data_IF_274595123428
#
_entry.id   IF_274595123428
#
_cell.length_a   1.000
_cell.length_b   1.000
_cell.length_c   1.000
_cell.angle_alpha   90.00
_cell.angle_beta   90.00
_cell.angle_gamma   90.00
#
_symmetry.space_group_name_H-M   'P 1'
#
loop_
_entity.id
_entity.type
_entity.pdbx_description
1 polymer ?
#
# COMPACT_ATOMS: atom_id res chain seq x y z
N UNK A 1 -2.45 -34.16 9.62
CA UNK A 1 -1.64 -33.07 9.36
C UNK A 1 -0.80 -33.04 7.85
N UNK A 2 -1.72 -32.47 7.39
CA UNK A 2 -0.60 -32.05 5.95
C UNK A 2 -0.06 -30.47 6.13
N UNK A 3 1.68 -31.35 5.82
CA UNK A 3 2.30 -30.16 5.64
C UNK A 3 2.38 -29.28 4.34
N UNK A 4 1.92 -27.72 4.91
CA UNK A 4 1.77 -27.22 3.77
C UNK A 4 3.06 -26.91 2.84
N UNK A 5 2.47 -26.81 1.18
CA UNK A 5 3.25 -26.88 0.35
C UNK A 5 4.04 -25.91 -0.01
N UNK A 6 4.55 -25.07 1.11
CA UNK A 6 5.02 -23.79 1.01
C UNK A 6 6.48 -23.79 1.97
N UNK A 7 7.13 -25.26 2.30
CA UNK A 7 8.34 -24.93 2.83
C UNK A 7 9.55 -24.57 2.77
N UNK A 8 10.14 -23.76 4.13
CA UNK A 8 11.56 -23.18 2.84
C UNK A 8 12.54 -23.63 2.41
N UNK A 9 13.15 -22.82 1.56
CA UNK A 9 13.68 -22.68 0.28
C UNK A 9 15.22 -22.56 0.79
N UNK A 10 16.52 -23.22 1.14
CA UNK A 10 18.04 -23.25 1.26
C UNK A 10 18.35 -22.04 0.54
N UNK A 11 18.99 -21.27 1.22
CA UNK A 11 19.45 -19.47 0.45
C UNK A 11 20.63 -19.47 -0.59
N UNK A 12 20.96 -19.26 -1.91
CA UNK A 12 21.83 -19.15 -2.53
C UNK A 12 22.18 -17.51 -2.24
N UNK A 13 23.73 -17.14 -2.73
CA UNK A 13 23.94 -15.70 -2.40
C UNK A 13 22.80 -14.61 -3.54
N UNK A 14 22.61 -13.83 -2.97
CA UNK A 14 21.25 -12.44 -3.80
C UNK A 14 22.09 -11.97 -5.33
N UNK A 15 23.52 -11.91 -5.06
CA UNK A 15 23.64 -11.68 -7.11
C UNK A 15 23.83 -13.03 -7.84
N UNK A 16 23.71 -14.05 -7.56
CA UNK A 16 23.30 -15.59 -8.10
C UNK A 16 22.49 -15.75 -8.11
N UNK A 17 21.41 -14.79 -7.39
CA UNK A 17 19.75 -15.30 -7.48
C UNK A 17 19.06 -14.41 -9.20
N UNK A 18 19.71 -13.19 -9.67
CA UNK A 18 19.51 -12.28 -10.28
C UNK A 18 19.98 -12.59 -11.86
N UNK A 19 20.36 -13.62 -11.72
CA UNK A 19 21.76 -13.99 -12.96
C UNK A 19 20.84 -15.33 -13.44
N UNK A 20 19.18 -16.27 -13.39
CA UNK A 20 18.22 -16.89 -13.64
C UNK A 20 17.68 -16.02 -15.36
N UNK A 21 18.65 -16.45 -16.70
CA UNK A 21 17.65 -16.81 -18.15
C UNK A 21 16.90 -15.46 -18.28
N UNK A 22 17.72 -14.95 -18.88
CA UNK A 22 17.10 -14.44 -20.31
C UNK A 22 17.11 -14.76 -21.70
N UNK A 23 15.75 -15.36 -21.80
CA UNK A 23 15.97 -16.13 -23.56
C UNK A 23 15.72 -14.86 -23.99
N UNK A 24 16.60 -15.20 -25.57
CA UNK A 24 17.01 -14.16 -26.95
C UNK A 24 15.48 -13.72 -27.09
N UNK A 25 15.43 -12.01 -26.78
CA UNK A 25 13.88 -11.80 -27.24
C UNK A 25 13.46 -11.03 -25.99
N UNK A 26 14.26 -10.20 -25.24
CA UNK A 26 13.81 -9.62 -24.00
C UNK A 26 12.67 -8.62 -24.25
N UNK A 27 11.66 -9.41 -23.51
CA UNK A 27 10.66 -8.49 -23.10
C UNK A 27 10.45 -7.08 -22.90
N UNK A 28 10.28 -6.08 -23.26
CA UNK A 28 10.58 -4.66 -22.80
C UNK A 28 9.94 -4.86 -21.59
N UNK A 29 11.05 -4.10 -20.40
CA UNK A 29 10.61 -4.17 -19.23
C UNK A 29 8.87 -3.31 -18.85
N UNK A 30 8.32 -4.00 -17.94
CA UNK A 30 7.00 -3.66 -17.40
C UNK A 30 6.92 -2.03 -17.38
N UNK A 31 5.86 -1.74 -18.05
CA UNK A 31 5.76 -0.42 -17.63
C UNK A 31 4.26 -0.08 -17.37
N UNK A 32 4.13 1.06 -16.58
CA UNK A 32 3.33 1.43 -15.93
C UNK A 32 2.26 2.61 -16.95
N UNK A 33 1.17 2.13 -17.81
CA UNK A 33 0.56 2.57 -18.42
C UNK A 33 -0.63 3.09 -17.97
N UNK A 34 -0.68 4.78 -17.81
CA UNK A 34 -1.71 5.30 -17.24
C UNK A 34 -2.97 5.57 -18.06
N UNK A 35 -4.37 5.21 -18.22
CA UNK A 35 -5.43 5.14 -18.85
C UNK A 35 -5.61 6.49 -19.38
N UNK A 36 -6.40 6.73 -19.92
CA UNK A 36 -6.88 7.59 -21.33
C UNK A 36 -7.78 8.35 -20.19
N UNK A 37 -7.72 9.53 -20.47
CA UNK A 37 -8.92 10.63 -19.57
C UNK A 37 -9.11 12.11 -20.24
N UNK A 38 -10.91 11.86 -20.66
CA UNK A 38 -11.17 13.00 -21.79
C UNK A 38 -10.60 14.38 -21.74
N UNK A 39 -9.94 14.63 -20.43
CA UNK A 39 -9.18 15.89 -19.93
C UNK A 39 -7.67 15.63 -19.98
N UNK A 40 -6.63 15.87 -20.82
CA UNK A 40 -5.38 15.05 -20.84
C UNK A 40 -4.46 15.99 -19.45
N UNK A 41 -5.26 16.84 -19.00
CA UNK A 41 -4.19 17.79 -17.85
C UNK A 41 -4.77 17.30 -16.27
N UNK A 42 -5.91 16.24 -16.46
CA UNK A 42 -5.89 15.11 -14.97
C UNK A 42 -5.58 13.89 -14.94
N UNK A 43 -5.64 14.01 -13.68
CA UNK A 43 -4.91 12.40 -13.70
C UNK A 43 -5.60 11.44 -14.19
N UNK A 44 -4.95 10.14 -14.46
CA UNK A 44 -5.80 9.14 -15.47
C UNK A 44 -6.78 8.59 -13.91
N UNK A 45 -8.08 7.55 -14.55
CA UNK A 45 -8.24 7.11 -13.25
C UNK A 45 -8.09 5.63 -13.19
N UNK A 46 -6.79 5.39 -13.82
CA UNK A 46 -6.60 4.16 -13.23
C UNK A 46 -5.00 3.67 -14.32
N UNK A 47 -4.17 3.01 -13.87
CA UNK A 47 -2.99 2.37 -14.75
C UNK A 47 -3.48 1.20 -14.26
N UNK A 48 -2.23 0.89 -15.66
CA UNK A 48 -2.10 -0.83 -16.16
C UNK A 48 -0.94 -1.39 -16.15
N UNK A 49 -0.39 -2.05 -15.46
CA UNK A 49 0.80 -2.80 -15.91
C UNK A 49 0.96 -4.52 -16.05
N UNK A 50 1.31 -4.84 -17.02
CA UNK A 50 2.09 -5.75 -17.83
C UNK A 50 3.08 -6.28 -17.61
N UNK A 51 2.83 -7.58 -16.26
CA UNK A 51 3.82 -8.19 -16.00
C UNK A 51 4.75 -9.60 -16.74
N UNK A 52 3.89 -9.41 -17.93
CA UNK A 52 4.32 -11.25 -18.77
C UNK A 52 3.00 -11.93 -17.83
N UNK A 53 3.46 -12.31 -17.15
CA UNK A 53 2.16 -13.32 -16.93
C UNK A 53 0.96 -12.93 -16.44
N UNK A 54 1.30 -11.79 -15.68
CA UNK A 54 0.14 -11.59 -15.00
C UNK A 54 -0.65 -9.66 -15.83
N UNK A 55 -1.46 -9.60 -15.47
CA UNK A 55 -2.04 -7.81 -15.89
C UNK A 55 -2.75 -7.24 -14.60
N UNK A 56 -1.56 -5.92 -14.13
CA UNK A 56 -2.29 -5.46 -13.04
C UNK A 56 -2.92 -4.06 -13.34
N UNK A 57 -4.20 -4.14 -12.66
CA UNK A 57 -4.69 -2.96 -12.62
C UNK A 57 -5.18 -2.13 -11.07
N UNK A 58 -4.51 -0.62 -11.47
CA UNK A 58 -5.07 0.19 -10.05
C UNK A 58 -6.50 0.96 -10.60
N UNK A 59 -7.02 0.19 -9.82
CA UNK A 59 -8.45 1.60 -10.32
C UNK A 59 -8.20 3.17 -9.25
N UNK A 60 -8.67 4.12 -9.50
CA UNK A 60 -9.04 5.41 -8.62
C UNK A 60 -9.51 6.19 -9.00
N UNK A 61 -11.05 5.63 -8.51
CA UNK A 61 -12.26 6.32 -8.97
C UNK A 61 -13.11 7.08 -8.39
N UNK A 62 -13.22 8.29 -8.86
CA UNK A 62 -13.80 9.89 -8.39
C UNK A 62 -15.31 9.77 -9.20
N UNK A 63 -16.73 10.12 -8.33
CA UNK A 63 -17.96 9.97 -8.90
C UNK A 63 -18.29 11.60 -9.63
N UNK A 64 -18.50 11.61 -11.17
CA UNK A 64 -18.54 13.12 -11.30
C UNK A 64 -19.87 13.88 -11.02
N UNK A 65 -20.59 12.73 -11.02
CA UNK A 65 -21.97 13.01 -10.54
C UNK A 65 -22.08 13.73 -9.00
N UNK A 66 -22.97 14.69 -8.86
CA UNK A 66 -23.34 14.99 -7.25
C UNK A 66 -24.59 14.82 -6.37
N UNK A 67 -25.36 13.26 -7.62
CA UNK A 67 -26.19 13.16 -6.92
C UNK A 67 -26.60 12.10 -5.27
N UNK A 68 -27.33 11.74 -5.06
CA UNK A 68 -27.52 10.98 -4.09
C UNK A 68 -26.24 9.73 -3.91
N UNK A 69 -25.70 9.23 -2.87
CA UNK A 69 -24.84 7.92 -2.71
C UNK A 69 -24.71 6.93 -3.41
N UNK A 70 -25.55 6.21 -3.35
CA UNK A 70 -26.02 5.38 -4.52
C UNK A 70 -26.02 5.21 -6.44
N UNK A 71 -26.08 6.67 -6.30
CA UNK A 71 -26.40 6.73 -7.89
C UNK A 71 -24.57 7.66 -7.71
N UNK A 72 -23.63 7.96 -7.35
CA UNK A 72 -22.26 7.92 -7.12
C UNK A 72 -21.59 6.70 -6.97
N UNK A 73 -21.78 5.95 -6.29
CA UNK A 73 -21.17 4.60 -6.36
C UNK A 73 -21.38 3.75 -7.83
N UNK A 74 -22.76 3.36 -7.91
CA UNK A 74 -23.10 3.11 -9.43
C UNK A 74 -22.39 3.62 -10.73
N UNK A 75 -22.24 4.64 -10.30
CA UNK A 75 -21.39 5.57 -11.54
C UNK A 75 -20.12 4.84 -11.59
N UNK A 76 -19.46 5.15 -10.41
CA UNK A 76 -18.30 4.33 -9.99
C UNK A 76 -17.73 2.93 -10.62
N UNK A 77 -19.12 1.96 -10.52
CA UNK A 77 -18.89 0.54 -10.35
C UNK A 77 -19.46 0.42 -12.05
N UNK A 78 -19.80 1.00 -13.04
CA UNK A 78 -20.34 0.77 -14.20
C UNK A 78 -18.91 1.49 -14.46
N UNK A 79 -18.33 2.11 -14.74
CA UNK A 79 -17.11 3.23 -14.95
C UNK A 79 -15.73 1.69 -14.33
N UNK A 80 -15.86 1.11 -13.56
CA UNK A 80 -14.59 0.40 -12.96
C UNK A 80 -14.97 -1.25 -14.06
N UNK A 81 -16.03 -1.33 -14.03
CA UNK A 81 -16.85 -2.68 -15.33
C UNK A 81 -15.73 -2.22 -16.44
N UNK A 82 -16.40 -1.04 -16.94
CA UNK A 82 -15.88 -0.61 -18.35
C UNK A 82 -14.24 -0.68 -18.43
N UNK A 83 -13.49 -0.69 -17.57
CA UNK A 83 -12.19 -0.11 -18.01
C UNK A 83 -11.71 -1.56 -17.34
N UNK A 84 -12.11 -2.43 -16.66
CA UNK A 84 -11.99 -3.88 -16.62
C UNK A 84 -11.74 -4.39 -18.15
N UNK A 85 -13.06 -4.55 -18.27
CA UNK A 85 -13.19 -5.49 -19.56
C UNK A 85 -12.47 -4.58 -21.00
N UNK A 86 -11.85 -3.82 -21.00
CA UNK A 86 -10.78 -3.53 -22.31
C UNK A 86 -9.45 -3.45 -21.92
N UNK A 87 -9.15 -4.67 -21.09
CA UNK A 87 -7.70 -5.19 -20.27
C UNK A 87 -7.41 -6.12 -21.10
N UNK A 88 -8.11 -6.71 -21.81
CA UNK A 88 -7.80 -7.90 -22.89
C UNK A 88 -7.46 -9.40 -22.21
N UNK A 89 -7.72 -9.08 -20.86
CA UNK A 89 -8.13 -10.37 -20.26
C UNK A 89 -8.83 -10.72 -19.42
N UNK A 90 -9.61 -11.81 -18.58
CA UNK A 90 -10.75 -11.65 -17.56
C UNK A 90 -9.96 -11.29 -16.24
N UNK A 91 -10.27 -9.93 -16.06
CA UNK A 91 -9.91 -9.25 -14.81
C UNK A 91 -10.92 -9.78 -13.21
N UNK A 92 -9.48 -10.22 -12.36
CA UNK A 92 -10.43 -9.93 -10.89
C UNK A 92 -10.09 -9.11 -10.34
N UNK A 93 -11.36 -8.31 -9.50
CA UNK A 93 -10.78 -7.54 -8.54
C UNK A 93 -10.63 -7.88 -7.12
N UNK A 94 -9.68 -7.89 -6.56
CA UNK A 94 -8.64 -8.43 -5.44
C UNK A 94 -8.79 -7.65 -4.33
N UNK A 95 -8.71 -6.32 -4.17
CA UNK A 95 -8.62 -5.53 -2.71
C UNK A 95 -9.08 -4.10 -2.95
N UNK A 96 -9.89 -3.62 -2.16
CA UNK A 96 -10.68 -2.20 -2.85
C UNK A 96 -10.80 -1.68 -1.39
N UNK A 97 -10.88 0.03 -1.35
CA UNK A 97 -10.73 0.57 -0.45
C UNK A 97 -11.90 1.49 -1.11
N UNK A 98 -12.87 1.77 0.13
CA UNK A 98 -13.97 2.57 -0.12
C UNK A 98 -13.55 3.82 0.61
N UNK A 99 -13.76 5.03 0.52
CA UNK A 99 -13.76 6.33 1.06
C UNK A 99 -14.95 6.66 1.43
N UNK A 100 -15.44 7.26 2.45
CA UNK A 100 -16.94 7.58 2.42
C UNK A 100 -16.80 8.94 2.83
N UNK A 101 -17.75 9.36 3.08
CA UNK A 101 -17.87 11.44 3.58
C UNK A 101 -18.75 10.68 4.93
N UNK A 102 -19.50 9.96 4.90
CA UNK A 102 -20.99 9.40 6.02
C UNK A 102 -20.66 8.33 6.52
N UNK A 103 -20.62 7.59 7.39
CA UNK A 103 -20.71 6.75 8.43
C UNK A 103 -21.96 5.85 7.71
N UNK A 104 -23.04 7.06 7.41
CA UNK A 104 -24.96 6.24 7.60
C UNK A 104 -24.51 5.81 6.36
N UNK A 105 -23.16 6.11 5.20
CA UNK A 105 -23.67 5.34 3.98
C UNK A 105 -23.07 4.32 3.93
N UNK A 106 -22.35 3.80 5.10
CA UNK A 106 -21.90 2.26 4.79
C UNK A 106 -22.24 1.22 4.65
N UNK A 107 -23.68 1.17 5.81
CA UNK A 107 -24.68 -0.10 5.28
C UNK A 107 -25.23 -0.20 3.79
N UNK A 108 -25.56 1.21 3.29
CA UNK A 108 -25.52 0.86 1.81
C UNK A 108 -24.92 0.51 0.78
N UNK A 109 -23.54 0.94 0.73
CA UNK A 109 -22.29 0.90 0.32
C UNK A 109 -22.24 -0.92 0.36
N UNK A 110 -22.19 -1.63 1.47
CA UNK A 110 -22.33 -2.84 1.33
C UNK A 110 -23.19 -3.69 0.64
N UNK A 111 -24.74 -3.15 0.77
CA UNK A 111 -25.28 -3.95 0.10
C UNK A 111 -25.43 -3.45 -1.76
N UNK A 112 -24.82 -2.67 -2.08
CA UNK A 112 -24.48 -2.16 -3.18
C UNK A 112 -23.42 -3.02 -3.71
N UNK A 113 -22.13 -3.40 -3.05
CA UNK A 113 -21.35 -3.94 -3.73
C UNK A 113 -21.47 -5.28 -3.86
N UNK A 114 -22.35 -6.01 -2.54
CA UNK A 114 -22.60 -7.41 -2.43
C UNK A 114 -23.58 -8.12 -3.32
N UNK A 115 -24.31 -6.88 -4.15
CA UNK A 115 -25.30 -7.12 -5.33
C UNK A 115 -24.13 -6.98 -6.64
N UNK A 116 -23.22 -6.40 -6.53
CA UNK A 116 -22.48 -5.98 -8.03
C UNK A 116 -21.57 -7.06 -8.28
N UNK A 117 -20.68 -7.88 -7.07
CA UNK A 117 -19.50 -8.62 -7.26
C UNK A 117 -20.35 -10.06 -6.80
N UNK A 118 -21.52 -10.78 -5.93
CA UNK A 118 -21.93 -11.46 -5.60
C UNK A 118 -20.76 -11.99 -4.96
N UNK A 119 -20.79 -13.22 -5.33
CA UNK A 119 -19.63 -14.44 -4.83
C UNK A 119 -18.20 -13.63 -4.59
N UNK A 120 -17.68 -12.93 -5.83
CA UNK A 120 -16.54 -12.52 -6.16
C UNK A 120 -16.41 -11.11 -5.55
N UNK A 121 -17.20 -10.90 -4.15
CA UNK A 121 -17.23 -9.71 -3.76
C UNK A 121 -15.14 -9.50 -3.22
N UNK A 122 -14.51 -8.67 -3.53
CA UNK A 122 -12.83 -8.53 -3.34
C UNK A 122 -13.07 -8.26 -1.61
N UNK A 123 -11.85 -8.57 -0.89
CA UNK A 123 -11.52 -7.66 0.48
C UNK A 123 -11.37 -6.27 0.43
N UNK A 124 -12.45 -5.54 1.08
CA UNK A 124 -13.02 -4.57 1.00
C UNK A 124 -12.46 -3.95 2.14
N UNK A 125 -11.70 -2.74 2.70
CA UNK A 125 -11.59 -1.77 3.89
C UNK A 125 -13.36 -0.57 3.12
N UNK A 126 -13.79 -0.50 4.48
CA UNK A 126 -14.71 1.02 4.43
C UNK A 126 -13.90 2.39 4.88
N UNK A 127 -13.50 3.17 4.81
CA UNK A 127 -13.01 4.35 5.44
C UNK A 127 -13.73 5.32 5.55
N UNK A 128 -13.78 6.17 6.48
CA UNK A 128 -14.58 6.93 7.23
C UNK A 128 -13.71 8.21 6.97
N UNK A 129 -13.21 8.66 5.39
CA UNK A 129 -12.31 9.55 5.58
C UNK A 129 -12.83 10.85 4.35
N UNK A 130 -13.97 11.90 4.57
CA UNK A 130 -14.56 12.56 3.66
C UNK A 130 -13.13 12.60 1.92
N UNK A 131 -13.24 12.47 0.95
CA UNK A 131 -13.32 12.85 -0.70
C UNK A 131 -13.37 13.98 -0.50
N UNK A 132 -11.83 14.95 -0.99
CA UNK A 132 -11.74 16.19 -0.68
C UNK A 132 -12.57 17.07 -1.96
N UNK A 133 -12.91 16.53 -2.66
CA UNK A 133 -13.49 16.90 -4.12
C UNK A 133 -15.00 17.05 -3.48
N UNK A 134 -15.06 16.86 -2.95
CA UNK A 134 -16.96 16.92 -1.88
C UNK A 134 -17.79 15.75 -2.13
N UNK A 135 -17.96 14.47 -3.30
CA UNK A 135 -18.38 13.59 -3.40
C UNK A 135 -18.49 12.43 -2.37
N UNK A 136 -19.52 11.73 -2.35
CA UNK A 136 -19.96 11.03 -1.00
C UNK A 136 -19.15 10.00 -1.09
N UNK A 137 -18.48 9.34 -1.88
CA UNK A 137 -17.70 8.28 -2.21
C UNK A 137 -16.68 8.44 -3.17
N UNK A 138 -15.05 8.01 -2.93
CA UNK A 138 -14.15 7.50 -3.94
C UNK A 138 -13.80 6.08 -3.81
N UNK A 139 -13.89 5.69 -4.78
CA UNK A 139 -13.27 4.14 -4.76
C UNK A 139 -11.51 4.12 -5.57
N UNK A 140 -10.80 2.72 -4.65
CA UNK A 140 -9.67 2.54 -4.55
C UNK A 140 -9.94 0.72 -5.06
N UNK A 141 -9.32 0.41 -5.81
CA UNK A 141 -9.13 -1.14 -6.20
C UNK A 141 -7.93 -1.36 -7.12
N UNK A 142 -7.49 -2.86 -7.00
CA UNK A 142 -7.17 -3.81 -7.10
C UNK A 142 -7.19 -4.52 -8.05
N UNK A 143 -6.80 -5.12 -9.18
CA UNK A 143 -7.71 -5.67 -9.86
C UNK A 143 -5.99 -7.05 -10.56
N UNK A 144 -6.01 -8.11 -10.87
CA UNK A 144 -5.62 -8.66 -11.67
C UNK A 144 -6.03 -9.61 -12.51
N UNK A 145 -5.38 -9.87 -13.84
CA UNK A 145 -5.82 -10.91 -14.63
C UNK A 145 -4.76 -11.44 -15.11
N UNK A 146 -5.06 -12.37 -15.74
CA UNK A 146 -3.83 -13.75 -16.54
C UNK A 146 -4.30 -15.12 -16.86
N UNK A 147 -3.75 -15.58 -17.49
CA UNK A 147 -4.30 -17.03 -17.75
C UNK A 147 -3.92 -17.74 -16.73
N UNK A 148 -2.92 -17.86 -16.20
CA UNK A 148 -2.13 -18.67 -14.79
C UNK A 148 -2.77 -17.95 -13.26
N UNK A 149 -3.38 -17.22 -13.59
CA UNK A 149 -3.87 -16.66 -12.21
C UNK A 149 -5.01 -17.27 -11.54
N UNK A 150 -4.91 -17.15 -10.28
CA UNK A 150 -5.89 -18.42 -9.81
C UNK A 150 -6.16 -17.56 -8.51
N UNK A 151 -7.38 -17.06 -8.43
CA UNK A 151 -7.94 -16.80 -6.52
C UNK A 151 -9.08 -17.66 -5.78
N UNK A 152 -8.45 -17.90 -4.50
CA UNK A 152 -8.96 -18.33 -3.40
C UNK A 152 -9.60 -17.32 -2.81
N UNK A 153 -10.65 -17.62 -2.04
CA UNK A 153 -11.75 -16.69 -0.68
C UNK A 153 -11.47 -17.18 0.25
N UNK A 154 -11.02 -16.66 1.53
CA UNK A 154 -11.39 -17.24 2.65
C UNK A 154 -12.02 -16.39 3.58
N UNK A 155 -13.59 -16.30 3.54
CA UNK A 155 -14.21 -15.42 3.57
C UNK A 155 -13.88 -13.96 3.11
N UNK A 156 -14.88 -13.03 3.85
CA UNK A 156 -14.80 -11.83 3.49
C UNK A 156 -13.95 -10.67 3.67
N UNK A 157 -13.14 -11.46 4.42
CA UNK A 157 -11.57 -9.97 4.92
C UNK A 157 -10.36 -11.36 4.66
N UNK A 158 -10.09 -12.19 4.38
CA UNK A 158 -8.94 -12.82 3.14
C UNK A 158 -9.05 -13.31 1.77
N UNK A 159 -8.30 -13.07 0.65
CA UNK A 159 -8.20 -13.60 -0.58
C UNK A 159 -6.79 -13.79 -1.07
N UNK A 160 -6.76 -14.92 -1.68
CA UNK A 160 -5.20 -15.67 -1.90
C UNK A 160 -5.18 -15.25 -3.75
N UNK A 161 -4.11 -14.84 -3.90
CA UNK A 161 -3.86 -14.72 -5.51
C UNK A 161 -2.63 -15.50 -5.84
N UNK A 162 -2.71 -16.55 -6.98
CA UNK A 162 -1.80 -17.34 -7.08
C UNK A 162 -1.10 -17.32 -8.16
N UNK A 163 -0.09 -17.45 -9.21
CA UNK A 163 0.64 -17.27 -10.41
C UNK A 163 1.97 -17.52 -10.42
N UNK A 164 2.38 -18.09 -11.32
CA UNK A 164 3.95 -18.20 -11.20
C UNK A 164 4.73 -18.44 -9.86
N UNK A 165 4.37 -19.18 -9.25
CA UNK A 165 5.31 -20.15 -7.98
C UNK A 165 4.67 -18.53 -7.33
N UNK A 166 4.53 -17.20 -7.35
CA UNK A 166 3.70 -16.69 -5.96
C UNK A 166 2.45 -16.61 -5.92
N UNK A 167 2.10 -16.27 -4.23
CA UNK A 167 1.26 -16.20 -3.75
C UNK A 167 1.21 -14.95 -2.78
N UNK A 168 -0.13 -14.16 -2.99
CA UNK A 168 -0.26 -13.27 -2.63
C UNK A 168 -1.53 -13.22 -1.58
N UNK A 169 -1.45 -12.60 -0.60
CA UNK A 169 -2.73 -12.85 0.37
C UNK A 169 -3.27 -11.45 1.00
N UNK A 170 -4.07 -10.57 0.66
CA UNK A 170 -5.09 -9.68 0.91
C UNK A 170 -5.95 -10.19 2.36
N UNK A 171 -5.50 -9.49 3.00
CA UNK A 171 -6.65 -9.47 3.89
C UNK A 171 -6.76 -7.71 4.46
N UNK A 172 -7.98 -7.39 4.66
CA UNK A 172 -8.71 -5.99 4.93
C UNK A 172 -10.25 -6.03 5.43
N UNK A 173 -10.87 -5.14 5.84
CA UNK A 173 -11.94 -4.78 6.61
C UNK A 173 -11.68 -5.14 7.91
N UNK A 174 -10.89 -5.89 8.53
CA UNK A 174 -10.19 -5.94 9.80
C UNK A 174 -10.35 -4.59 10.72
N UNK A 175 -11.43 -5.54 11.60
CA UNK A 175 -11.76 -4.40 12.91
C UNK A 175 -11.57 -4.84 14.26
N UNK A 176 -11.35 -4.12 15.23
CA UNK A 176 -11.23 -4.63 16.43
C UNK A 176 -12.56 -5.87 16.47
N UNK A 177 -12.39 -6.70 17.63
CA UNK A 177 -13.57 -6.95 17.91
C UNK A 177 -14.50 -6.51 18.94
N UNK A 178 -15.73 -6.97 19.26
CA UNK A 178 -16.62 -6.60 20.80
C UNK A 178 -16.13 -5.05 21.79
N UNK A 179 -15.98 -4.38 22.02
CA UNK A 179 -15.81 -3.27 22.92
C UNK A 179 -14.56 -3.31 23.20
N UNK A 180 -12.93 -3.01 22.89
CA UNK A 180 -11.66 -2.90 23.03
C UNK A 180 -11.67 -1.17 23.34
N UNK A 181 -11.57 -0.97 24.45
CA UNK A 181 -11.88 0.52 24.96
C UNK A 181 -10.14 1.06 24.50
N UNK A 182 -10.31 2.01 24.38
CA UNK A 182 -8.76 2.56 23.63
C UNK A 182 -7.89 2.07 22.47
N UNK A 183 -6.97 2.91 22.33
CA UNK A 183 -6.22 2.51 21.05
C UNK A 183 -5.43 1.45 20.77
N UNK A 184 -4.79 1.13 22.02
CA UNK A 184 -3.83 -0.18 22.56
C UNK A 184 -4.82 -1.20 22.23
N UNK A 185 -5.78 -1.51 22.81
CA UNK A 185 -6.54 -2.54 22.79
C UNK A 185 -7.41 -2.85 21.69
N UNK A 186 -7.74 -1.93 20.95
CA UNK A 186 -8.20 -2.16 19.64
C UNK A 186 -7.25 -2.60 18.38
N UNK A 187 -5.93 -1.44 18.68
CA UNK A 187 -4.89 -2.20 17.92
C UNK A 187 -4.62 -3.84 18.13
N UNK A 188 -3.89 -4.65 19.26
CA UNK A 188 -4.04 -5.60 19.82
C UNK A 188 -4.66 -6.59 18.90
N UNK A 189 -6.26 -5.98 19.68
CA UNK A 189 -7.65 -6.79 18.93
C UNK A 189 -7.49 -7.22 17.47
N UNK A 190 -7.31 -5.79 16.83
CA UNK A 190 -7.24 -6.16 15.48
C UNK A 190 -5.87 -6.78 14.88
N UNK A 191 -4.91 -6.65 15.43
CA UNK A 191 -3.46 -7.39 14.99
C UNK A 191 -3.66 -9.10 15.06
N UNK A 192 -4.22 -9.30 16.26
CA UNK A 192 -4.64 -10.89 16.65
C UNK A 192 -5.81 -11.52 15.59
N UNK A 193 -6.89 -10.53 15.41
CA UNK A 193 -7.95 -10.74 14.30
C UNK A 193 -7.24 -10.91 12.73
N UNK A 194 -6.15 -10.19 12.54
CA UNK A 194 -5.21 -10.15 11.48
C UNK A 194 -4.79 -11.42 10.93
N UNK A 195 -4.06 -11.81 12.27
CA UNK A 195 -3.15 -13.16 12.21
C UNK A 195 -4.21 -14.36 11.97
N UNK A 196 -5.54 -14.23 12.70
CA UNK A 196 -6.50 -15.28 12.27
C UNK A 196 -6.73 -15.34 11.20
N UNK A 197 -7.06 -14.11 10.05
CA UNK A 197 -7.09 -14.41 8.94
C UNK A 197 -5.84 -14.58 8.14
N UNK A 198 -4.72 -14.45 8.16
CA UNK A 198 -3.67 -14.68 7.24
C UNK A 198 -3.55 -16.35 7.77
N UNK A 199 -3.79 -16.66 9.41
CA UNK A 199 -3.69 -17.93 9.39
C UNK A 199 -4.98 -19.23 8.48
N UNK A 200 -6.03 -18.39 8.58
CA UNK A 200 -6.99 -18.86 7.49
C UNK A 200 -6.70 -19.09 6.23
N UNK A 201 -5.98 -18.30 5.39
CA UNK A 201 -5.36 -18.14 4.30
C UNK A 201 -4.23 -19.03 3.81
N UNK A 202 -3.70 -20.03 5.11
CA UNK A 202 -2.23 -20.81 5.25
C UNK A 202 -1.20 -19.91 5.21
N UNK A 203 -1.62 -18.70 5.60
CA UNK A 203 -0.10 -17.88 5.92
C UNK A 203 0.13 -17.54 7.19
N UNK A 204 0.82 -16.41 7.42
CA UNK A 204 1.49 -15.83 8.68
C UNK A 204 1.72 -14.79 8.44
N UNK A 205 1.94 -13.80 9.40
CA UNK A 205 2.71 -11.99 9.99
C UNK A 205 4.12 -12.27 9.41
N UNK A 206 5.16 -13.27 9.02
CA UNK A 206 6.19 -13.49 8.99
C UNK A 206 6.22 -13.18 7.40
N UNK A 207 5.32 -12.95 6.56
CA UNK A 207 5.14 -12.70 5.14
C UNK A 207 4.55 -11.46 4.76
N UNK A 208 4.50 -10.76 6.04
CA UNK A 208 3.65 -9.43 5.32
C UNK A 208 4.45 -8.41 4.97
N UNK A 209 4.18 -7.22 3.85
CA UNK A 209 5.14 -6.83 3.26
C UNK A 209 4.37 -5.46 3.38
N UNK A 210 3.25 -5.37 3.27
CA UNK A 210 2.63 -3.76 3.79
C UNK A 210 1.13 -3.94 4.94
N UNK A 211 1.39 -3.38 5.74
CA UNK A 211 -0.13 -2.89 6.06
C UNK A 211 -1.15 -1.19 6.28
N UNK A 212 -2.38 -1.44 6.39
CA UNK A 212 -2.74 -0.25 6.44
C UNK A 212 -3.32 -0.16 7.97
N UNK A 213 -3.44 0.70 8.66
CA UNK A 213 -4.29 1.16 9.71
C UNK A 213 -4.91 2.68 9.62
N UNK A 214 -6.04 2.47 9.83
CA UNK A 214 -6.86 3.96 9.99
C UNK A 214 -7.56 4.31 11.34
N UNK A 215 -7.19 4.95 11.96
CA UNK A 215 -7.02 4.92 13.48
C UNK A 215 -8.13 6.58 13.24
N UNK A 216 -9.71 6.56 13.81
CA UNK A 216 -10.14 7.53 14.09
C UNK A 216 -9.60 8.67 15.42
N UNK A 217 -9.80 9.70 15.46
CA UNK A 217 -8.98 10.57 16.39
C UNK A 217 -7.11 10.06 16.59
N UNK A 218 -6.56 10.09 15.56
CA UNK A 218 -5.14 9.62 15.63
C UNK A 218 -4.77 10.58 16.57
N UNK A 219 -4.52 12.11 16.48
CA UNK A 219 -4.14 12.49 17.62
C UNK A 219 -4.36 13.31 18.60
N UNK A 220 -5.59 12.62 18.62
CA UNK A 220 -6.40 13.01 20.19
C UNK A 220 -5.46 12.22 21.48
N UNK A 221 -5.76 13.07 22.85
CA UNK A 221 -5.36 12.43 24.01
C UNK A 221 -6.18 11.06 24.35
N UNK A 222 -5.19 10.09 24.87
CA UNK A 222 -5.93 9.35 25.54
C UNK A 222 -4.85 9.08 26.54
N UNK A 223 -5.72 9.34 27.79
CA UNK A 223 -4.92 9.56 29.05
C UNK A 223 -3.65 10.22 29.01
N UNK A 224 -2.55 10.10 29.36
CA UNK A 224 -0.98 10.84 29.27
C UNK A 224 -0.12 10.64 27.92
N UNK A 225 -1.12 9.81 26.94
CA UNK A 225 -0.61 9.75 25.53
C UNK A 225 -1.60 9.96 24.27
N UNK A 226 -1.07 10.40 23.07
CA UNK A 226 -1.92 10.47 21.92
C UNK A 226 -1.96 8.94 20.93
N UNK A 227 -3.54 8.92 21.52
CA UNK A 227 -4.01 7.51 20.67
C UNK A 227 -3.05 7.01 19.51
N UNK A 228 -2.17 7.50 18.51
CA UNK A 228 -1.46 7.25 17.45
C UNK A 228 0.04 6.27 18.83
N UNK A 229 0.45 7.11 19.76
CA UNK A 229 1.67 6.34 20.30
C UNK A 229 0.98 5.14 21.04
N UNK A 230 -0.68 5.17 21.49
CA UNK A 230 -1.13 3.64 22.23
C UNK A 230 -1.18 2.59 20.61
N UNK A 231 -1.73 2.91 19.81
CA UNK A 231 -1.82 2.08 18.55
C UNK A 231 -0.40 1.58 18.23
N UNK A 232 0.70 2.60 18.64
CA UNK A 232 2.15 1.66 18.19
C UNK A 232 2.96 1.35 19.13
N UNK A 233 2.15 1.21 20.67
CA UNK A 233 3.26 0.66 22.06
C UNK A 233 2.21 -1.08 21.53
N UNK A 234 0.99 -1.25 21.09
CA UNK A 234 0.30 -1.89 20.82
C UNK A 234 1.27 -3.15 19.54
N UNK A 235 1.21 -2.31 18.71
CA UNK A 235 1.76 -2.78 17.50
C UNK A 235 3.65 -3.30 17.88
N UNK A 236 4.50 -2.56 18.54
CA UNK A 236 5.55 -2.65 18.83
C UNK A 236 6.06 -3.73 19.88
N UNK A 237 4.32 -4.25 20.86
CA UNK A 237 4.42 -5.16 22.03
C UNK A 237 3.81 -6.73 20.68
N UNK A 238 2.92 -6.72 20.08
CA UNK A 238 2.91 -7.98 18.87
C UNK A 238 3.98 -8.02 18.14
N UNK A 239 4.77 -7.08 17.42
CA UNK A 239 5.47 -7.33 16.45
C UNK A 239 7.27 -7.87 17.37
N UNK A 240 7.19 -7.99 18.61
CA UNK A 240 8.40 -7.91 19.22
C UNK A 240 9.14 -9.72 18.74
N UNK A 241 8.20 -10.41 18.36
CA UNK A 241 8.74 -12.11 17.99
C UNK A 241 8.43 -12.19 16.36
N UNK A 242 7.84 -11.36 15.76
CA UNK A 242 7.99 -11.73 14.33
C UNK A 242 9.41 -11.61 13.60
N UNK A 243 9.67 -12.09 13.06
CA UNK A 243 10.51 -11.95 12.07
C UNK A 243 10.18 -11.88 10.35
N UNK A 244 10.06 -10.47 10.16
CA UNK A 244 9.14 -10.62 8.91
C UNK A 244 10.40 -10.55 7.80
N UNK A 245 9.42 -10.87 6.46
CA UNK A 245 10.07 -11.20 5.59
C UNK A 245 11.18 -12.16 5.84
N UNK A 246 11.65 -12.79 6.53
CA UNK A 246 12.47 -14.03 6.83
C UNK A 246 13.15 -15.07 5.77
N UNK A 247 12.14 -15.64 4.96
CA UNK A 247 11.96 -16.63 4.00
C UNK A 247 12.94 -15.96 2.65
N UNK A 248 12.92 -14.47 2.60
CA UNK A 248 13.00 -13.39 1.12
C UNK A 248 14.32 -12.68 1.61
N UNK A 249 14.77 -12.57 2.94
CA UNK A 249 16.11 -11.50 3.04
C UNK A 249 17.06 -12.22 3.33
N UNK A 250 18.06 -11.28 3.40
CA UNK A 250 19.61 -11.66 3.81
C UNK A 250 19.43 -11.98 5.36
N UNK A 251 20.22 -12.68 6.05
CA UNK A 251 19.94 -13.45 7.73
C UNK A 251 20.98 -12.16 8.41
N UNK A 252 21.71 -11.61 7.93
CA UNK A 252 22.02 -9.90 8.28
C UNK A 252 21.12 -8.73 8.60
N UNK A 253 20.10 -9.03 7.79
CA UNK A 253 18.86 -7.98 7.44
C UNK A 253 17.96 -8.22 8.53
N UNK A 254 17.92 -9.26 8.70
CA UNK A 254 16.53 -9.18 9.83
C UNK A 254 16.42 -8.44 11.19
N UNK A 255 17.24 -7.89 11.58
CA UNK A 255 17.11 -7.11 12.95
C UNK A 255 16.48 -5.78 11.97
N UNK A 256 15.26 -4.86 12.59
CA UNK A 256 14.95 -4.00 12.00
C UNK A 256 14.01 -3.94 10.67
N UNK A 257 13.94 -5.24 10.73
CA UNK A 257 12.88 -5.09 9.23
C UNK A 257 11.34 -5.12 9.28
N UNK A 258 10.73 -4.45 8.72
CA UNK A 258 9.06 -4.20 9.63
C UNK A 258 8.80 -4.04 8.21
N UNK A 259 7.65 -4.56 7.86
CA UNK A 259 6.31 -4.26 6.78
C UNK A 259 6.50 -2.56 6.45
N UNK A 260 5.89 -2.16 4.87
CA UNK A 260 5.95 -0.95 4.77
C UNK A 260 4.60 -0.81 5.46
N UNK A 261 4.00 0.57 5.75
CA UNK A 261 3.03 1.16 6.84
C UNK A 261 2.32 2.17 6.54
N UNK A 262 1.28 2.43 6.30
CA UNK A 262 0.29 3.91 6.20
C UNK A 262 -0.50 3.30 7.87
N UNK A 263 -0.47 4.62 8.77
CA UNK A 263 -1.35 4.82 9.64
C UNK A 263 -2.08 5.73 9.81
N UNK A 264 -2.93 6.29 9.48
CA UNK A 264 -3.26 7.50 8.98
C UNK A 264 -4.88 7.84 10.02
N UNK A 265 -5.28 8.53 10.00
CA UNK A 265 -6.52 8.97 10.82
C UNK A 265 -7.44 9.19 9.61
N UNK A 266 -8.78 8.67 10.89
CA UNK A 266 -10.37 8.52 10.17
C UNK A 266 -11.19 9.22 10.77
N UNK A 267 -12.30 9.82 10.56
CA UNK A 267 -13.13 10.31 11.53
C UNK A 267 -13.82 9.40 12.56
N UNK A 268 -14.44 9.48 13.36
CA UNK A 268 -14.97 8.62 14.70
C UNK A 268 -13.79 8.25 15.72
N UNK A 269 -13.79 7.20 16.37
CA UNK A 269 -13.21 6.57 17.58
C UNK A 269 -12.50 5.51 17.32
N UNK A 270 -13.02 4.22 15.57
CA UNK A 270 -12.67 2.96 15.56
C UNK A 270 -11.34 3.12 14.99
N UNK A 271 -10.99 1.57 14.58
CA UNK A 271 -10.00 1.32 13.93
C UNK A 271 -10.37 0.36 12.59
N UNK A 272 -10.02 1.04 11.77
CA UNK A 272 -9.38 -0.17 10.41
C UNK A 272 -8.38 -0.58 9.64
N UNK A 273 -7.97 -2.14 9.69
CA UNK A 273 -6.94 -2.16 9.06
C UNK A 273 -7.00 -3.28 8.00
N UNK A 274 -5.81 -3.58 7.47
CA UNK A 274 -5.53 -4.44 6.51
C UNK A 274 -4.23 -4.67 6.09
N UNK A 275 -3.72 -5.60 5.41
CA UNK A 275 -2.70 -6.17 5.12
C UNK A 275 -2.31 -6.68 3.72
N UNK A 276 -0.93 -6.77 3.37
CA UNK A 276 -0.54 -7.39 2.37
C UNK A 276 0.44 -8.47 2.44
N UNK A 277 0.00 -9.77 2.18
CA UNK A 277 1.20 -10.67 2.26
C UNK A 277 1.73 -11.75 1.16
N UNK A 278 3.27 -12.08 1.02
CA UNK A 278 3.50 -12.16 -0.03
C UNK A 278 4.37 -13.95 0.65
N UNK A 279 3.74 -15.06 -0.24
CA UNK A 279 4.39 -16.28 -0.24
C UNK A 279 5.16 -16.44 -1.61
N UNK A 280 6.26 -16.89 -1.44
CA UNK A 280 7.24 -17.10 -2.92
C UNK A 280 7.97 -18.68 -3.16
N UNK A 281 8.22 -19.18 -3.74
CA UNK A 281 9.44 -20.19 -4.20
C UNK A 281 10.56 -19.63 -5.26
N UNK A 282 10.01 -18.53 -5.62
CA UNK A 282 10.76 -18.31 -6.45
C UNK A 282 12.25 -18.02 -6.07
N UNK A 283 14.03 -18.25 -6.89
CA UNK A 283 14.56 -17.99 -6.22
C UNK A 283 15.12 -17.01 -6.39
N UNK A 284 14.64 -16.37 -8.11
CA UNK A 284 14.81 -14.73 -8.46
C UNK A 284 14.39 -13.65 -7.60
N UNK A 285 13.51 -14.18 -6.28
CA UNK A 285 12.41 -12.82 -6.14
C UNK A 285 13.37 -12.22 -4.86
N UNK A 286 13.45 -11.49 -4.56
CA UNK A 286 14.52 -10.27 -3.35
C UNK A 286 13.71 -9.25 -2.95
N UNK A 287 13.21 -9.47 -1.71
CA UNK A 287 12.28 -8.53 -0.74
C UNK A 287 13.49 -7.53 0.11
N UNK A 288 13.20 -6.23 -0.03
CA UNK A 288 13.81 -5.18 0.10
C UNK A 288 13.56 -4.25 1.00
N UNK A 289 13.55 -3.98 2.36
CA UNK A 289 13.05 -2.80 2.93
C UNK A 289 13.79 -1.27 2.91
N UNK A 290 13.48 0.09 2.48
CA UNK A 290 13.67 1.09 1.94
C UNK A 290 13.38 2.06 3.56
N UNK A 291 14.66 2.60 3.87
CA UNK A 291 14.64 4.13 4.76
C UNK A 291 15.00 4.65 3.79
N UNK A 292 14.72 5.87 4.21
CA UNK A 292 14.93 7.26 3.33
C UNK A 292 16.26 7.91 4.08
N UNK A 293 17.82 8.06 2.81
CA UNK A 293 18.26 8.54 3.71
C UNK A 293 18.57 9.75 4.11
N UNK A 294 17.21 11.08 3.95
CA UNK A 294 17.10 11.85 5.29
C UNK A 294 16.31 11.34 5.97
N UNK A 295 15.45 10.53 6.54
CA UNK A 295 14.94 10.08 7.66
C UNK A 295 15.42 9.39 8.69
N UNK A 296 15.55 9.30 9.80
CA UNK A 296 16.11 8.70 11.06
C UNK A 296 14.82 7.41 10.53
N UNK A 297 15.28 6.19 10.45
CA UNK A 297 14.22 5.13 10.66
C UNK A 297 13.34 5.44 11.51
N UNK A 298 11.80 4.83 10.96
CA UNK A 298 10.90 4.71 12.34
C UNK A 298 10.94 4.40 13.21
N UNK A 299 11.55 3.30 13.29
CA UNK A 299 11.63 2.39 14.14
C UNK A 299 12.77 2.95 15.48
N UNK A 300 13.58 3.53 14.73
CA UNK A 300 14.89 4.11 15.66
C UNK A 300 14.54 5.63 16.15
N UNK A 301 13.47 6.00 16.21
CA UNK A 301 12.86 7.40 16.48
C UNK A 301 12.93 7.80 18.11
N UNK A 302 13.84 9.11 18.71
CA UNK A 302 14.15 9.00 19.83
C UNK A 302 12.91 9.16 20.91
N UNK A 303 13.07 8.65 22.08
CA UNK A 303 11.84 8.38 22.94
C UNK A 303 10.96 10.12 23.26
N UNK A 304 11.67 10.92 22.83
CA UNK A 304 10.70 12.37 22.91
C UNK A 304 9.38 12.34 21.99
N UNK A 305 9.64 11.65 20.98
CA UNK A 305 8.14 11.34 19.99
C UNK A 305 7.48 10.77 20.38
N UNK A 306 8.27 8.95 20.84
CA UNK A 306 6.89 8.42 21.35
C UNK A 306 7.66 7.45 22.64
N UNK A 307 7.53 7.09 23.49
CA UNK A 307 8.12 6.05 24.53
C UNK A 307 8.23 4.56 23.64
N UNK A 308 7.65 4.47 22.65
CA UNK A 308 7.83 3.32 21.75
C UNK A 308 8.03 3.82 20.68
N UNK A 309 9.11 3.92 19.62
CA UNK A 309 9.21 3.99 18.01
C UNK A 309 8.07 3.26 17.46
N UNK A 310 7.44 3.70 16.04
CA UNK A 310 6.64 3.34 15.22
C UNK A 310 7.70 1.83 14.43
N UNK A 311 6.58 0.57 14.55
CA UNK A 311 7.45 -0.18 13.87
C UNK A 311 6.83 -0.31 12.66
N UNK A 312 7.66 -0.39 11.57
CA UNK A 312 7.15 0.44 10.16
C UNK A 312 8.77 0.51 9.70
N UNK A 313 8.83 0.15 7.98
CA UNK A 313 10.08 0.23 7.23
C UNK A 313 9.27 1.48 6.26
N UNK A 314 9.47 2.33 5.62
CA UNK A 314 9.43 3.83 4.82
C UNK A 314 9.09 3.09 3.64
N UNK A 315 9.54 2.34 3.05
CA UNK A 315 9.16 1.28 2.28
C UNK A 315 9.29 -0.06 1.79
N UNK A 316 8.67 -0.67 0.94
CA UNK A 316 9.68 -2.44 1.06
C UNK A 316 9.16 -2.29 -0.66
N UNK A 317 10.16 -3.10 -1.11
CA UNK A 317 10.87 -3.19 -2.57
C UNK A 317 10.62 -4.84 -2.79
N UNK A 318 10.24 -5.43 -3.65
CA UNK A 318 9.61 -6.63 -4.45
C UNK A 318 10.85 -7.16 -5.61
N UNK A 319 11.99 -6.85 -5.75
CA UNK A 319 12.67 -7.36 -7.29
C UNK A 319 12.07 -8.82 -7.56
N UNK A 320 11.50 -9.13 -9.04
CA UNK A 320 11.30 -10.06 -9.00
C UNK A 320 11.15 -10.36 -10.98
N UNK A 321 12.30 -11.22 -11.49
CA UNK A 321 12.61 -11.29 -12.65
C UNK A 321 13.40 -9.52 -13.27
N UNK A 322 12.75 -8.95 -14.11
CA UNK A 322 13.18 -7.77 -14.71
C UNK A 322 12.64 -6.69 -14.39
N UNK A 323 12.08 -6.29 -12.94
CA UNK A 323 10.82 -5.28 -12.77
C UNK A 323 11.03 -6.08 -10.89
N UNK A 324 10.55 -4.41 -10.29
CA UNK A 324 10.51 -3.76 -9.25
C UNK A 324 9.30 -3.50 -8.82
N UNK A 325 8.41 -4.20 -7.91
CA UNK A 325 7.49 -3.25 -6.94
C UNK A 325 7.66 -2.71 -5.85
N UNK A 326 7.21 -1.24 -5.78
CA UNK A 326 7.79 -0.56 -4.23
C UNK A 326 6.16 0.18 -4.01
N UNK A 327 6.35 -0.57 -2.51
CA UNK A 327 5.08 0.05 -1.95
C UNK A 327 5.30 0.98 -1.41
N UNK A 328 5.04 2.25 -1.05
CA UNK A 328 5.79 3.24 -0.53
C UNK A 328 4.90 3.42 0.88
N UNK A 329 5.44 3.68 2.14
CA UNK A 329 5.12 4.13 3.21
C UNK A 329 3.86 4.80 3.64
N UNK A 330 2.95 5.53 3.87
CA UNK A 330 2.34 7.13 4.48
C UNK A 330 3.74 7.67 5.10
N UNK A 331 3.93 8.54 3.56
CA UNK A 331 5.00 9.28 3.99
C UNK A 331 4.88 11.06 4.26
N UNK A 332 5.17 12.13 4.89
CA UNK A 332 5.06 13.36 5.59
C UNK A 332 6.25 14.17 5.34
N UNK A 333 6.05 15.34 5.55
CA UNK A 333 7.03 16.17 5.81
C UNK A 333 7.79 16.07 6.72
N UNK A 334 8.96 15.00 6.67
CA UNK A 334 9.94 14.91 7.98
C UNK A 334 11.15 14.63 7.48
N UNK A 335 12.16 15.41 8.15
CA UNK A 335 13.31 15.21 7.47
C UNK A 335 14.18 14.74 9.03
N UNK A 336 15.05 14.04 9.48
CA UNK A 336 15.75 13.16 10.23
C UNK A 336 14.33 12.78 10.89
N UNK A 337 14.30 13.48 12.62
CA UNK A 337 12.98 12.75 13.27
C UNK A 337 11.99 13.83 12.93
N UNK A 338 12.73 15.25 12.62
CA UNK A 338 11.80 16.15 12.93
C UNK A 338 10.59 17.04 11.85
N UNK A 339 9.35 17.07 12.47
CA UNK A 339 8.13 17.76 11.21
C UNK A 339 8.65 19.34 10.16
N UNK A 340 8.64 19.42 9.36
CA UNK A 340 9.50 20.67 8.66
C UNK A 340 8.38 21.12 7.85
N UNK A 341 8.11 22.55 7.95
CA UNK A 341 7.35 23.56 7.36
C UNK A 341 5.55 23.55 7.88
N UNK A 342 5.89 23.71 9.23
CA UNK A 342 4.51 23.84 9.86
C UNK A 342 3.85 24.81 9.31
N UNK A 343 2.61 24.64 9.29
CA UNK A 343 1.79 25.46 8.82
C UNK A 343 1.65 25.68 7.47
N UNK A 344 2.45 25.13 6.46
CA UNK A 344 2.43 25.38 5.45
C UNK A 344 2.46 24.54 4.50
N UNK A 345 1.39 23.90 3.94
CA UNK A 345 1.02 22.82 2.99
C UNK A 345 1.90 22.87 2.05
N UNK A 346 2.11 23.78 1.24
CA UNK A 346 2.53 23.63 -0.14
C UNK A 346 4.13 23.26 -0.08
N UNK A 347 4.81 23.48 0.95
CA UNK A 347 6.23 23.15 1.29
C UNK A 347 5.99 21.60 2.08
N UNK A 348 4.82 21.46 2.54
CA UNK A 348 5.04 20.08 3.15
C UNK A 348 4.80 19.56 2.30
N UNK A 349 3.90 19.42 1.09
CA UNK A 349 3.41 18.65 0.15
C UNK A 349 5.00 18.09 -0.92
N UNK A 350 5.35 19.52 -0.82
CA UNK A 350 6.96 19.33 -1.65
C UNK A 350 8.01 18.18 -1.21
N UNK A 351 8.09 18.73 0.29
CA UNK A 351 8.95 17.91 1.12
C UNK A 351 8.79 16.00 1.22
N UNK A 352 7.55 15.97 1.19
CA UNK A 352 6.87 14.71 1.10
C UNK A 352 7.03 14.10 0.14
N UNK A 353 7.11 14.94 -1.43
CA UNK A 353 7.01 14.06 -2.74
C UNK A 353 8.88 14.13 -2.75
N UNK A 354 9.56 14.87 -2.11
CA UNK A 354 10.97 14.99 -2.54
C UNK A 354 11.27 13.58 -1.39
N UNK A 355 11.31 13.56 -0.31
CA UNK A 355 11.08 11.90 0.64
C UNK A 355 10.76 10.98 -0.66
N UNK A 356 9.74 11.19 -1.05
CA UNK A 356 8.83 9.78 -1.77
C UNK A 356 10.02 9.68 -2.48
N UNK A 357 10.67 10.14 -3.48
CA UNK A 357 11.52 10.55 -4.74
C UNK A 357 12.53 9.69 -4.28
N UNK A 358 13.13 10.21 -3.11
CA UNK A 358 14.81 9.80 -2.52
C UNK A 358 14.50 8.33 -2.04
N UNK A 359 13.32 8.36 -1.51
CA UNK A 359 13.13 6.67 -1.03
C UNK A 359 13.06 5.63 -2.07
N UNK A 360 12.53 5.69 -3.49
CA UNK A 360 13.04 5.18 -4.61
C UNK A 360 13.98 5.56 -5.15
N UNK A 361 14.79 6.32 -4.92
CA UNK A 361 15.75 6.71 -6.29
C UNK A 361 17.24 5.64 -5.95
N UNK A 362 17.32 5.31 -7.29
CA UNK A 362 18.70 4.54 -7.36
C UNK A 362 19.76 4.44 -6.40
N UNK A 363 20.21 5.44 -6.06
CA UNK A 363 21.02 5.40 -4.62
C UNK A 363 20.97 4.66 -3.38
N UNK A 364 19.76 4.66 -3.43
CA UNK A 364 18.75 4.23 -1.95
C UNK A 364 18.69 2.56 -2.30
N UNK A 365 18.75 2.59 -3.74
CA UNK A 365 18.68 0.76 -3.81
C UNK A 365 20.36 0.10 -4.35
N UNK A 366 20.95 0.90 -4.57
CA UNK A 366 22.50 0.73 -4.85
C UNK A 366 23.32 0.50 -3.09
N UNK A 367 22.53 0.94 -1.77
CA UNK A 367 23.02 0.87 -0.59
C UNK A 367 22.27 -0.64 -0.46
N UNK A 368 21.51 -1.16 -1.04
CA UNK A 368 21.08 -2.67 -0.93
C UNK A 368 21.59 -3.75 -1.75
N UNK A 369 22.81 -3.15 -2.34
CA UNK A 369 23.30 -3.88 -3.56
C UNK A 369 22.88 -4.12 -4.85
N UNK A 370 22.08 -3.04 -5.44
CA UNK A 370 21.41 -3.38 -6.54
C UNK A 370 21.80 -1.71 -7.35
N UNK A 371 22.76 -2.22 -7.76
CA UNK A 371 23.18 -0.72 -8.95
C UNK A 371 22.40 -1.02 -10.15
N UNK A 372 22.10 0.53 -10.09
CA UNK A 372 21.57 0.63 -11.73
C UNK A 372 20.19 0.43 -12.04
N UNK A 373 19.46 0.46 -10.86
CA UNK A 373 18.16 -0.07 -10.84
C UNK A 373 17.44 1.02 -9.50
N UNK A 374 16.14 1.18 -9.31
CA UNK A 374 15.28 2.14 -9.19
C UNK A 374 14.40 2.71 -9.40
N UNK A 375 13.66 3.54 -9.00
CA UNK A 375 12.43 4.29 -9.37
C UNK A 375 12.22 5.82 -9.38
N UNK A 376 11.37 6.41 -10.04
CA UNK A 376 11.24 7.66 -10.71
C UNK A 376 9.42 7.59 -10.39
N UNK A 377 9.33 8.99 -10.05
CA UNK A 377 7.34 9.42 -9.91
C UNK A 377 6.70 9.05 -11.52
N UNK A 378 8.03 9.23 -12.48
CA UNK A 378 6.68 8.08 -13.40
C UNK A 378 6.41 7.06 -13.59
N UNK A 379 7.48 6.13 -12.85
CA UNK A 379 6.62 4.88 -12.24
C UNK A 379 5.82 4.23 -11.05
N UNK A 380 4.96 5.88 -10.89
CA UNK A 380 4.19 5.34 -9.75
C UNK A 380 2.63 5.14 -10.58
N UNK A 381 2.29 3.76 -10.40
CA UNK A 381 0.94 3.24 -10.74
C UNK A 381 -0.22 3.48 -10.02
N UNK A 382 -0.29 4.12 -8.78
CA UNK A 382 -0.98 5.06 -8.01
C UNK A 382 -0.27 5.84 -6.99
N UNK A 383 -1.75 6.93 -6.40
CA UNK A 383 -1.06 7.48 -5.20
C UNK A 383 -2.02 7.48 -4.11
N UNK A 384 -2.09 8.04 -3.04
CA UNK A 384 -2.98 8.36 -2.10
C UNK A 384 -2.33 9.33 -1.64
N UNK A 385 -3.41 10.52 -1.51
CA UNK A 385 -3.05 12.22 -0.45
C UNK A 385 -4.23 12.07 0.55
N UNK A 386 -3.68 12.48 1.68
CA UNK A 386 -4.53 12.61 2.77
C UNK A 386 -3.84 13.88 3.07
N UNK A 387 -4.90 14.64 2.88
CA UNK A 387 -4.78 16.24 3.44
C UNK A 387 -5.42 16.41 4.57
N UNK A 388 -4.85 17.09 5.73
CA UNK A 388 -5.58 17.20 7.12
C UNK A 388 -6.82 18.36 7.16
N UNK A 389 -6.72 18.99 5.88
CA UNK A 389 -7.42 20.31 5.74
C UNK A 389 -8.15 20.28 4.72
N UNK A 390 -9.73 20.41 4.83
CA UNK A 390 -10.39 20.52 3.35
C UNK A 390 -10.04 21.70 2.87
N UNK A 391 -9.67 22.84 3.24
CA UNK A 391 -9.02 24.26 2.54
C UNK A 391 -7.62 24.12 1.98
N UNK A 392 -7.05 22.78 2.48
CA UNK A 392 -5.66 23.10 1.69
C UNK A 392 -5.63 22.49 0.44
N UNK A 393 -6.02 21.79 0.21
CA UNK A 393 -6.86 20.41 -1.16
C UNK A 393 -6.38 21.04 -2.15
N UNK A 394 -6.87 22.23 -2.96
CA UNK A 394 -6.68 22.55 -4.42
C UNK A 394 -4.68 22.88 -3.90
N UNK A 395 -4.03 23.72 -3.26
CA UNK A 395 -2.76 23.75 -2.73
C UNK A 395 -1.88 23.12 -2.83
N UNK A 396 -2.41 21.64 -2.09
CA UNK A 396 -2.10 20.33 -2.27
C UNK A 396 -1.49 19.65 -3.87
N UNK A 397 -3.39 19.82 -4.26
CA UNK A 397 -3.93 18.98 -5.42
C UNK A 397 -2.68 19.43 -6.47
N UNK A 398 -2.70 20.90 -6.94
CA UNK A 398 -1.73 21.55 -7.78
C UNK A 398 -0.76 20.94 -7.58
N UNK A 399 0.39 21.11 -6.61
CA UNK A 399 1.86 20.14 -6.36
C UNK A 399 1.72 18.90 -6.83
N UNK A 400 0.84 17.83 -6.64
CA UNK A 400 0.79 16.93 -7.06
C UNK A 400 0.66 16.58 -8.13
N UNK A 401 -0.32 17.67 -8.95
CA UNK A 401 -0.38 17.01 -10.47
C UNK A 401 0.95 17.74 -11.13
N UNK A 402 1.65 18.67 -10.78
CA UNK A 402 2.98 18.81 -11.22
C UNK A 402 3.89 18.17 -11.58
N UNK A 403 3.78 17.63 -9.96
CA UNK A 403 5.07 16.71 -10.06
C UNK A 403 4.70 14.72 -9.92
N UNK A 404 3.64 14.58 -9.84
CA UNK A 404 3.32 13.29 -10.25
C UNK A 404 2.73 13.32 -11.73
N UNK A 405 2.43 14.45 -12.48
CA UNK A 405 1.71 14.63 -13.41
C UNK A 405 0.33 13.92 -13.76
N UNK A 406 0.25 12.85 -14.61
CA UNK A 406 -1.11 12.18 -14.67
C UNK A 406 -1.34 10.96 -13.48
N UNK A 407 -0.34 10.17 -12.90
CA UNK A 407 -0.76 9.18 -11.66
C UNK A 407 -2.01 9.26 -11.28
N UNK A 408 -2.92 8.08 -11.24
CA UNK A 408 -3.97 8.49 -10.78
C UNK A 408 -4.00 8.19 -9.08
N UNK A 409 -4.78 9.35 -8.57
CA UNK A 409 -4.67 10.16 -7.50
C UNK A 409 -6.22 10.03 -6.98
N UNK A 410 -6.31 9.51 -5.27
CA UNK A 410 -7.50 9.87 -4.13
C UNK A 410 -6.87 10.51 -3.49
N UNK A 411 -7.90 12.05 -3.33
CA UNK A 411 -7.42 12.65 -2.30
C UNK A 411 -8.77 12.59 -1.27
N UNK A 412 -7.97 12.50 0.11
CA UNK A 412 -9.25 12.08 1.26
C UNK A 412 -8.69 12.88 2.24
N UNK A 413 -9.37 13.50 2.73
CA UNK A 413 -9.60 14.34 4.56
C UNK A 413 -8.97 13.26 5.50
N UNK A 414 -8.07 13.18 6.03
CA UNK A 414 -7.35 12.64 7.10
C UNK A 414 -6.91 13.48 7.93
N UNK A 415 -6.72 13.19 9.20
CA UNK A 415 -5.28 13.73 10.43
C UNK A 415 -4.44 12.57 10.31
N UNK A 416 -3.15 13.33 10.18
CA UNK A 416 -1.96 12.69 10.08
C UNK A 416 -1.25 12.37 11.33
N UNK A 417 -0.29 11.62 11.76
CA UNK A 417 0.08 11.09 13.06
C UNK A 417 0.38 12.16 14.05
N UNK A 418 0.97 13.18 13.53
CA UNK A 418 1.42 14.78 14.25
C UNK A 418 0.44 15.88 14.08
N UNK A 419 0.21 16.69 14.74
CA UNK A 419 -0.44 17.77 14.81
C UNK A 419 -0.17 18.88 13.70
N UNK A 420 1.26 18.70 13.73
CA UNK A 420 1.77 19.85 13.00
C UNK A 420 1.73 19.46 11.73
N UNK A 421 0.77 18.15 11.24
CA UNK A 421 1.88 17.74 9.88
C UNK A 421 0.36 17.75 9.45
N UNK A 422 -0.03 18.23 8.27
CA UNK A 422 -0.72 18.94 7.09
C UNK A 422 -0.72 18.13 5.74
N UNK A 423 -0.10 16.96 5.53
CA UNK A 423 0.01 16.13 3.87
C UNK A 423 0.26 14.77 4.37
N UNK A 424 0.02 13.61 4.21
CA UNK A 424 0.63 12.97 4.06
C UNK A 424 0.46 11.93 2.75
N UNK A 425 1.26 11.02 2.26
CA UNK A 425 1.50 10.56 0.64
C UNK A 425 1.90 9.14 0.71
N UNK A 426 1.29 7.96 0.19
CA UNK A 426 1.25 6.80 -0.14
C UNK A 426 1.29 6.40 -1.61
N UNK A 427 1.92 5.20 -1.49
CA UNK A 427 1.60 4.99 -3.50
C UNK A 427 2.36 3.32 -3.52
N UNK A 428 2.19 3.28 -4.97
CA UNK A 428 3.28 1.81 -5.14
C UNK A 428 3.87 2.02 -6.38
N UNK A 429 4.73 1.72 -6.95
CA UNK A 429 5.59 2.36 -8.74
C UNK A 429 5.96 0.68 -8.88
N UNK A 430 6.08 0.59 -10.16
CA UNK A 430 6.69 -0.28 -11.01
C UNK A 430 7.64 -0.10 -11.36
N UNK A 431 8.64 -0.23 -11.49
CA UNK A 431 9.96 0.39 -12.30
C UNK A 431 10.51 -0.95 -12.82
N UNK A 432 11.58 -0.63 -14.39
CA UNK A 432 12.05 -2.24 -14.52
C UNK A 432 13.46 -2.44 -13.22
N UNK A 433 13.69 -3.72 -13.81
CA UNK A 433 15.03 -4.19 -13.45
C UNK A 433 15.92 -4.30 -14.24
N UNK A 434 16.78 -3.34 -14.80
CA UNK A 434 17.77 -4.04 -15.89
C UNK A 434 18.69 -5.17 -15.10
N UNK A 435 18.65 -6.19 -16.16
CA UNK A 435 19.40 -7.57 -15.93
C UNK A 435 21.25 -7.44 -15.67
N UNK A 436 21.57 -7.62 -14.92
CA UNK A 436 22.85 -6.89 -14.81
C UNK A 436 23.87 -7.17 -16.20
N UNK A 437 24.20 -6.22 -16.41
CA UNK A 437 25.26 -6.76 -17.96
C UNK A 437 25.90 -7.65 -17.31
N UNK A 438 25.76 -8.73 -18.79
CA UNK A 438 26.73 -10.60 -18.63
C UNK A 438 28.06 -9.80 -18.38
N UNK A 439 29.06 -10.09 -17.50
CA UNK A 439 30.33 -10.26 -17.59
C UNK A 439 30.75 -10.91 -18.79
N UNK A 440 31.13 -10.08 -19.99
CA UNK A 440 31.86 -11.23 -20.73
C UNK A 440 33.18 -11.75 -20.83
N UNK A 441 32.97 -13.25 -20.16
CA UNK A 441 34.32 -14.06 -19.57
C UNK A 441 35.44 -13.52 -20.93
N UNK A 442 36.69 -13.04 -20.09
CA UNK A 442 37.88 -12.74 -20.96
C UNK A 442 38.45 -14.27 -21.14
#
# INVERSE_FOLDING_TARGET
MSLSPWGAVQRGDPESRLHGRAAPGAARPPMVVLGPHPNPAEAAEFSCVNLGDSVRVSLMLTPRGRGPFGEQLQEILVKAKAILRQQGAPMTVTFQTVFLRDAADQPECERILGTHFGADLPVTNYVLQPPCCGAAVTFEAWAIGGDSVRVERFGPQALAVAYDSIRWVYCGGLQPGAAPVGAYAQMTSLLERMRAALSGAATDFEHVVRTWFYLGGITEPEGARQRYMEMNRARADFYREISFGRSLLEADVLHGTYPASTGIGMRGTGLVGGCLALQTRREDAVLIHLENPQQTPAYAYHSRYSPQSPRFSRGMSLVLGDYITTWISGTASIVNSESRHGGDIQRQTEQTIDNIERLMGPENFAAHGLRSVGATLQDLAKVRVYVKRQEDFLKCKAICERRFGRVPTIYAVADVCRPELLVEIEGVAFSPCAPPARRRSA
#
